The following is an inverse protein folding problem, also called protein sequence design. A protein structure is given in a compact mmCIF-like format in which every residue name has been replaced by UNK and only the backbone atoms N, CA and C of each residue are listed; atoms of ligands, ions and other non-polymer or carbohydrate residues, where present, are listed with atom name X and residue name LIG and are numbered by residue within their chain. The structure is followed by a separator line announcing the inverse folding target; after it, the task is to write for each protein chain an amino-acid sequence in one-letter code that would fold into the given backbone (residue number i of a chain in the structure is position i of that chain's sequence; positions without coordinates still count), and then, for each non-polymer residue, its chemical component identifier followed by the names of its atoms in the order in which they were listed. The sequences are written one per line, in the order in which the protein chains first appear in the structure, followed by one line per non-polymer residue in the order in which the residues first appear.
data_IF_467220597484
#
_entry.id   IF_467220597484
#
_cell.length_a   1.000
_cell.length_b   1.000
_cell.length_c   1.000
_cell.angle_alpha   90.00
_cell.angle_beta   90.00
_cell.angle_gamma   90.00
#
_symmetry.space_group_name_H-M   'P 1'
#
loop_
_entity.id
_entity.type
_entity.pdbx_description
1 polymer ?
#
# COMPACT_ATOMS: atom_id res chain seq x y z
N UNK A 1 -4.75 3.40 14.35
CA UNK A 1 -4.35 4.80 13.89
C UNK A 1 -3.03 4.88 12.79
N UNK A 2 -3.52 5.99 12.38
CA UNK A 2 -2.63 6.82 10.97
C UNK A 2 -0.90 7.23 12.18
N UNK A 3 -0.12 6.41 11.36
CA UNK A 3 1.21 7.47 11.55
C UNK A 3 1.69 7.52 10.40
N UNK A 4 2.54 9.11 10.74
CA UNK A 4 3.77 9.63 9.51
C UNK A 4 4.15 8.54 8.86
N UNK A 5 5.15 8.68 7.61
CA UNK A 5 5.59 8.05 6.88
C UNK A 5 7.11 8.40 7.54
N UNK A 6 7.83 7.70 7.31
CA UNK A 6 9.45 8.53 7.28
C UNK A 6 9.55 8.79 5.54
N UNK A 7 10.57 9.70 5.88
CA UNK A 7 11.02 10.21 4.28
C UNK A 7 11.57 9.66 3.53
N UNK A 8 12.02 8.31 3.67
CA UNK A 8 13.09 7.53 2.71
C UNK A 8 11.06 6.71 2.06
N UNK A 9 10.40 6.15 3.03
CA UNK A 9 8.94 5.44 2.50
C UNK A 9 8.31 6.76 2.36
N UNK A 10 8.00 7.70 1.81
CA UNK A 10 7.72 9.07 1.31
C UNK A 10 8.39 8.88 -0.04
N UNK A 11 9.50 8.88 -0.30
CA UNK A 11 10.11 9.28 -1.79
C UNK A 11 10.15 7.79 -2.58
N UNK A 12 9.96 6.88 -2.17
CA UNK A 12 9.55 5.22 -2.61
C UNK A 12 8.30 5.27 -3.06
N UNK A 13 7.57 5.88 -2.47
CA UNK A 13 6.25 6.28 -2.85
C UNK A 13 5.95 6.91 -3.62
N UNK A 14 6.48 7.71 -3.81
CA UNK A 14 6.79 9.31 -5.25
C UNK A 14 7.20 8.72 -6.16
N UNK A 15 8.50 8.14 -6.27
CA UNK A 15 9.04 7.66 -7.44
C UNK A 15 8.08 5.86 -8.00
N UNK A 16 7.24 5.55 -7.09
CA UNK A 16 6.14 4.73 -7.57
C UNK A 16 4.75 5.44 -8.29
N UNK A 17 4.50 6.45 -7.90
CA UNK A 17 3.84 7.39 -8.36
C UNK A 17 4.03 8.02 -9.90
N UNK A 18 5.29 8.63 -9.96
CA UNK A 18 6.08 8.91 -11.34
C UNK A 18 6.15 7.98 -11.87
N UNK A 19 6.54 6.58 -11.64
CA UNK A 19 6.62 5.00 -12.79
C UNK A 19 5.28 4.98 -13.13
N UNK A 20 4.24 5.10 -12.48
CA UNK A 20 2.47 4.96 -12.84
C UNK A 20 2.27 5.89 -13.97
N UNK A 21 2.74 7.01 -13.39
CA UNK A 21 2.14 8.35 -14.17
C UNK A 21 3.00 8.44 -15.65
N UNK A 22 4.14 8.35 -16.01
CA UNK A 22 4.48 7.82 -16.68
C UNK A 22 4.91 6.40 -17.91
N UNK A 23 3.67 5.65 -17.14
CA UNK A 23 3.21 4.64 -18.02
C UNK A 23 4.18 3.43 -17.90
N UNK A 24 5.25 3.93 -16.94
CA UNK A 24 6.32 2.35 -16.95
C UNK A 24 5.94 1.41 -16.33
N UNK A 25 4.86 1.01 -15.65
CA UNK A 25 4.52 0.25 -14.54
C UNK A 25 3.51 -0.40 -15.54
N UNK A 26 4.04 -2.01 -15.67
CA UNK A 26 3.34 -3.01 -16.49
C UNK A 26 2.02 -3.32 -15.66
N UNK A 27 0.79 -3.25 -16.25
CA UNK A 27 -0.26 -4.35 -15.31
C UNK A 27 0.05 -5.74 -15.48
N UNK A 28 -0.16 -6.78 -14.35
CA UNK A 28 0.51 -7.94 -14.96
C UNK A 28 -1.28 -9.17 -14.22
N UNK A 29 -1.79 -8.39 -13.46
CA UNK A 29 -3.19 -9.04 -13.36
C UNK A 29 -4.41 -8.05 -13.35
N UNK A 30 -5.87 -8.33 -14.23
CA UNK A 30 -6.36 -7.29 -14.35
C UNK A 30 -7.99 -7.81 -14.26
N UNK A 31 -8.57 -7.46 -13.28
CA UNK A 31 -10.03 -7.70 -12.85
C UNK A 31 -11.28 -6.26 -13.38
N UNK A 32 -12.67 -6.68 -13.33
CA UNK A 32 -13.61 -5.34 -13.06
C UNK A 32 -13.30 -4.58 -12.27
N UNK A 33 -12.66 -4.86 -11.06
CA UNK A 33 -12.09 -4.06 -9.33
C UNK A 33 -11.17 -3.29 -9.61
N UNK A 34 -10.06 -3.44 -10.74
CA UNK A 34 -8.71 -3.26 -10.67
C UNK A 34 -7.72 -3.74 -11.54
N UNK A 35 -6.25 -3.30 -11.70
CA UNK A 35 -5.02 -4.53 -12.03
C UNK A 35 -4.38 -4.10 -10.86
N UNK A 36 -3.27 -5.28 -11.03
CA UNK A 36 -2.10 -5.56 -10.34
C UNK A 36 -1.15 -4.73 -11.20
N UNK A 37 -0.03 -3.73 -10.37
CA UNK A 37 1.08 -3.43 -11.25
C UNK A 37 2.55 -4.51 -10.91
N UNK A 38 3.13 -4.54 -11.93
CA UNK A 38 4.71 -5.33 -12.07
C UNK A 38 5.39 -4.75 -13.17
N UNK A 39 6.17 -5.93 -13.47
CA UNK A 39 7.16 -5.65 -14.06
C UNK A 39 8.56 -4.99 -13.37
N UNK A 40 9.72 -4.59 -13.64
CA UNK A 40 10.85 -4.21 -13.34
C UNK A 40 11.05 -3.13 -12.40
N UNK A 41 10.18 -1.69 -13.22
CA UNK A 41 9.90 -0.88 -12.71
C UNK A 41 9.47 -0.05 -11.23
N UNK A 42 8.53 -1.13 -11.23
CA UNK A 42 7.85 -0.80 -9.87
C UNK A 42 8.30 -2.43 -9.28
N UNK A 43 8.67 -3.43 -9.65
CA UNK A 43 9.58 -4.31 -8.51
C UNK A 43 10.38 -4.11 -7.71
N UNK A 44 11.06 -3.35 -8.11
CA UNK A 44 12.53 -2.71 -7.75
C UNK A 44 12.23 -1.86 -6.20
N UNK A 45 11.27 -1.21 -6.80
CA UNK A 45 10.58 0.29 -5.85
C UNK A 45 9.81 -0.51 -4.49
N UNK A 46 8.88 -1.27 -5.48
CA UNK A 46 8.35 -2.65 -3.95
C UNK A 46 9.41 -2.87 -3.03
N UNK A 47 10.10 -3.87 -3.26
CA UNK A 47 11.68 -4.40 -2.86
C UNK A 47 12.07 -3.29 -2.00
N UNK A 48 12.27 -2.00 -2.65
CA UNK A 48 12.89 -1.07 -1.79
C UNK A 48 11.99 -0.83 -0.73
N UNK A 49 10.94 -0.39 -0.88
CA UNK A 49 9.34 -0.40 0.28
C UNK A 49 9.60 -1.43 1.60
N UNK A 50 9.86 -2.31 0.90
CA UNK A 50 9.91 -3.71 1.65
C UNK A 50 11.25 -3.47 2.76
N UNK A 51 12.31 -3.17 2.00
CA UNK A 51 13.36 -3.02 2.98
C UNK A 51 13.04 -2.07 3.91
N UNK A 52 12.59 -0.75 3.57
CA UNK A 52 12.64 0.66 4.24
C UNK A 52 11.77 0.44 5.22
N UNK A 53 10.60 -0.37 5.29
CA UNK A 53 9.03 -0.66 6.10
C UNK A 53 9.96 -1.77 7.34
N UNK A 54 11.00 -3.08 6.65
CA UNK A 54 11.56 -4.00 7.86
C UNK A 54 12.38 -3.35 8.76
N UNK A 55 13.45 -2.37 8.39
CA UNK A 55 13.97 -1.42 9.10
C UNK A 55 13.30 -0.55 9.99
N UNK A 56 12.11 -0.25 9.46
CA UNK A 56 11.57 0.13 10.51
C UNK A 56 10.43 -0.33 11.72
N UNK A 57 11.01 -1.67 11.85
CA UNK A 57 10.50 -2.69 12.64
C UNK A 57 9.16 -3.23 12.61
N UNK A 58 8.82 -3.18 11.31
CA UNK A 58 7.63 -3.89 10.37
C UNK A 58 7.90 -5.31 10.23
N UNK A 59 7.80 -6.29 10.53
CA UNK A 59 7.69 -7.90 10.02
C UNK A 59 7.24 -7.41 8.39
N UNK A 60 7.66 -7.06 7.40
CA UNK A 60 7.02 -7.48 6.51
C UNK A 60 7.38 -8.76 5.32
N UNK A 61 5.83 -9.32 4.95
CA UNK A 61 6.14 -10.78 4.18
C UNK A 61 6.18 -10.15 2.41
N UNK A 62 5.04 -9.33 2.07
CA UNK A 62 5.24 -8.90 0.81
C UNK A 62 4.56 -7.32 0.45
N UNK A 63 4.68 -6.81 -0.39
CA UNK A 63 4.70 -5.65 -1.10
C UNK A 63 4.00 -5.68 -2.25
N UNK A 64 2.50 -5.13 -2.79
CA UNK A 64 1.93 -5.87 -4.07
C UNK A 64 1.50 -4.32 -4.40
N UNK A 65 1.33 -3.67 -5.50
CA UNK A 65 0.85 -2.49 -6.00
C UNK A 65 -0.43 -2.56 -6.73
N UNK A 66 -1.90 -1.87 -6.22
CA UNK A 66 -2.53 -2.28 -7.32
C UNK A 66 -3.24 -0.94 -7.33
N UNK A 67 -3.98 -0.69 -8.56
CA UNK A 67 -5.00 0.47 -9.12
C UNK A 67 -6.24 -0.31 -9.15
N UNK A 68 -7.47 0.57 -8.15
CA UNK A 68 -8.65 -0.37 -8.05
C UNK A 68 -9.35 1.15 -8.42
N UNK A 69 -10.70 0.62 -9.00
CA UNK A 69 -11.62 1.25 -10.02
C UNK A 69 -12.81 1.84 -9.14
N UNK A 70 -13.48 0.74 -8.53
CA UNK A 70 -14.31 0.91 -7.39
C UNK A 70 -14.97 -0.43 -6.95
N UNK A 71 -14.68 -0.21 -5.57
CA UNK A 71 -15.59 -1.32 -4.54
C UNK A 71 -15.01 -2.45 -4.39
N UNK A 72 -13.72 -2.05 -4.35
CA UNK A 72 -13.02 -3.60 -3.60
C UNK A 72 -13.15 -4.06 -2.04
N UNK A 73 -13.72 -5.14 -2.12
CA UNK A 73 -13.32 -5.75 -0.49
C UNK A 73 -11.73 -6.52 -0.17
N UNK A 74 -11.15 -5.78 0.25
CA UNK A 74 -9.81 -5.77 0.89
C UNK A 74 -9.90 -7.51 1.70
N UNK A 75 -9.63 -8.65 1.40
CA UNK A 75 -9.22 -9.56 1.94
C UNK A 75 -7.85 -9.46 2.70
N UNK A 76 -7.93 -9.63 4.50
CA UNK A 76 -6.32 -9.92 5.36
C UNK A 76 -6.52 -10.87 6.05
N UNK A 77 -6.68 -12.12 5.28
CA UNK A 77 -5.98 -13.25 5.94
C UNK A 77 -4.98 -13.16 7.26
N UNK A 78 -3.73 -12.37 7.19
CA UNK A 78 -3.07 -12.42 8.02
C UNK A 78 -3.83 -11.82 9.60
N UNK A 79 -4.01 -10.76 8.88
CA UNK A 79 -4.91 -9.37 9.89
C UNK A 79 -3.55 -8.41 10.20
N UNK A 80 -3.02 -8.78 9.25
CA UNK A 80 -1.55 -7.54 8.95
C UNK A 80 -1.42 -7.41 8.03
N UNK A 81 -2.31 -5.84 7.99
CA UNK A 81 -1.91 -5.16 6.62
C UNK A 81 -2.18 -4.11 6.65
N UNK A 82 -0.70 -3.29 6.01
CA UNK A 82 -0.29 -1.97 5.85
C UNK A 82 -0.82 -1.54 4.38
N UNK A 83 -1.72 -0.19 4.53
CA UNK A 83 -2.05 0.35 2.89
C UNK A 83 -1.71 1.79 2.95
N UNK A 84 -1.24 2.28 2.11
CA UNK A 84 -0.22 3.42 1.69
C UNK A 84 -0.80 4.07 0.45
N UNK A 85 -1.25 5.33 0.26
CA UNK A 85 -2.14 5.60 -0.96
C UNK A 85 -1.08 6.43 -1.27
N UNK A 86 -1.16 5.92 -3.11
CA UNK A 86 -0.01 6.40 -4.23
C UNK A 86 -0.58 7.45 -5.09
N UNK A 87 -2.14 7.39 -5.41
CA UNK A 87 -2.62 7.88 -5.91
C UNK A 87 -4.20 8.25 -6.24
N UNK A 88 -4.80 9.08 -6.90
CA UNK A 88 -6.28 9.77 -6.59
C UNK A 88 -6.90 9.34 -4.83
N UNK A 89 -7.90 8.81 -4.56
CA UNK A 89 -9.18 9.11 -3.83
C UNK A 89 -9.06 7.99 -3.21
N UNK A 90 -9.35 7.67 -1.83
CA UNK A 90 -10.22 6.55 -1.84
C UNK A 90 -9.97 6.13 0.15
N UNK A 91 -11.06 5.61 0.16
CA UNK A 91 -11.53 5.77 1.96
C UNK A 91 -11.82 4.15 2.60
N UNK A 92 -11.58 3.62 3.10
CA UNK A 92 -11.77 2.48 4.01
C UNK A 92 -12.97 2.11 4.97
N UNK A 93 -14.19 1.10 4.48
CA UNK A 93 -14.92 1.29 5.17
C UNK A 93 -14.98 -0.86 5.67
N UNK A 94 -14.69 -0.16 7.58
CA UNK A 94 -14.22 0.69 8.73
C UNK A 94 -12.55 1.15 8.09
N UNK A 95 -12.45 2.19 8.38
CA UNK A 95 -11.08 3.01 8.61
C UNK A 95 -11.68 4.07 8.06
N UNK A 96 -11.58 5.13 7.69
CA UNK A 96 -12.00 6.61 7.07
C UNK A 96 -10.85 6.50 5.72
N UNK A 97 -10.87 7.57 5.77
CA UNK A 97 -9.90 8.10 4.24
C UNK A 97 -8.70 7.65 4.38
N UNK A 98 -8.08 7.10 3.30
CA UNK A 98 -6.20 6.92 2.69
C UNK A 98 -5.97 8.17 2.43
N UNK A 99 -4.90 9.12 3.48
CA UNK A 99 -4.65 10.27 3.01
C UNK A 99 -3.01 9.64 2.29
N UNK A 100 -2.93 10.39 1.76
CA UNK A 100 -0.87 10.93 1.42
C UNK A 100 -0.09 10.60 2.48
N UNK A 101 1.05 10.15 2.63
CA UNK A 101 1.86 10.08 3.30
C UNK A 101 1.40 9.93 4.67
N UNK A 102 0.22 8.83 5.02
CA UNK A 102 0.03 8.08 5.81
C UNK A 102 0.02 6.54 5.57
N UNK A 103 0.60 5.89 6.85
CA UNK A 103 0.47 4.44 7.00
C UNK A 103 -0.96 3.91 7.87
N UNK A 104 -1.67 3.26 6.71
CA UNK A 104 -3.16 2.94 7.52
C UNK A 104 -3.20 1.59 7.71
N UNK A 105 -2.57 1.25 9.20
CA UNK A 105 -2.84 -0.30 9.39
C UNK A 105 -4.34 -0.79 9.54
N UNK A 106 -4.79 -2.33 9.56
CA UNK A 106 -5.77 -2.46 9.00
C UNK A 106 -5.51 -3.99 9.69
N UNK A 107 -6.54 -4.49 10.72
CA UNK A 107 -6.52 -5.86 11.18
C UNK A 107 -7.75 -6.54 10.89
N UNK A 108 -8.79 -5.55 10.61
CA UNK A 108 -10.04 -6.08 9.52
C UNK A 108 -10.14 -6.69 8.40
N UNK A 109 -11.17 -6.65 7.54
CA UNK A 109 -11.64 -6.77 5.96
C UNK A 109 -12.54 -5.78 6.15
N UNK A 110 -11.70 -4.40 5.50
CA UNK A 110 -11.99 -3.07 5.15
C UNK A 110 -12.95 -3.77 3.40
N UNK A 111 -14.21 -2.33 2.83
CA UNK A 111 -13.93 -2.05 2.05
C UNK A 111 -12.94 -1.02 1.30
N UNK A 112 -12.60 -1.23 0.63
CA UNK A 112 -11.98 0.08 -0.21
C UNK A 112 -13.20 0.68 -1.42
N UNK A 113 -13.60 2.15 -0.52
CA UNK A 113 -14.25 3.04 -1.86
C UNK A 113 -13.35 3.43 -2.60
N UNK A 114 -13.37 3.87 -3.74
CA UNK A 114 -12.52 5.07 -4.34
C UNK A 114 -13.66 5.90 -5.39
N UNK A 115 -12.57 7.01 -5.44
CA UNK A 115 -12.80 7.97 -6.44
C UNK A 115 -13.24 7.98 -7.74
N UNK A 116 -13.70 8.03 -9.10
CA UNK A 116 -14.27 8.44 -9.79
C UNK A 116 -13.54 7.54 -10.87
N UNK A 117 -11.87 8.30 -11.21
CA UNK A 117 -10.57 7.63 -11.73
C UNK A 117 -10.04 6.39 -10.81
N UNK A 118 -10.80 5.82 -9.59
CA UNK A 118 -9.90 5.02 -9.04
C UNK A 118 -8.90 5.44 -8.29
N UNK A 119 -8.11 4.49 -7.61
CA UNK A 119 -6.70 4.89 -6.68
C UNK A 119 -5.93 3.79 -7.09
N UNK A 120 -4.88 4.34 -6.95
CA UNK A 120 -3.35 3.68 -6.62
C UNK A 120 -2.99 3.50 -5.71
N UNK A 121 -2.94 2.09 -4.85
CA UNK A 121 -2.68 1.67 -3.38
C UNK A 121 -1.68 0.58 -3.14
N UNK A 122 -0.37 0.93 -2.68
CA UNK A 122 0.23 -0.23 -1.98
C UNK A 122 -0.28 -0.76 -1.09
N UNK A 123 -0.09 -2.30 -1.00
CA UNK A 123 -0.45 -3.68 -0.18
C UNK A 123 0.55 -4.02 0.40
N UNK A 124 0.79 -3.86 1.83
CA UNK A 124 2.05 -4.60 2.23
C UNK A 124 1.46 -5.52 3.39
N UNK A 125 2.09 -6.46 3.11
CA UNK A 125 1.54 -7.47 4.20
C UNK A 125 2.18 -7.95 4.73
N UNK A 126 2.03 -7.75 6.66
CA UNK A 126 3.09 -8.04 7.74
C UNK A 126 2.26 -9.09 8.36
N UNK A 127 3.53 -9.51 9.02
CA UNK A 127 3.13 -10.77 10.50
C UNK A 127 1.98 -10.13 11.41
N UNK A 128 0.79 -10.55 11.62
CA UNK A 128 0.44 -9.72 12.55
C UNK A 128 0.47 -9.18 14.34
N UNK A 129 1.43 -10.23 15.00
CA UNK A 129 2.43 -9.39 15.80
C UNK A 129 3.75 -8.45 15.49
N UNK A 130 3.52 -7.92 14.40
CA UNK A 130 4.50 -6.92 13.83
C UNK A 130 3.86 -6.09 13.82
N UNK A 131 3.39 -5.22 15.19
CA UNK A 131 3.50 -3.57 15.21
C UNK A 131 4.97 -3.11 15.76
N UNK A 132 5.12 -2.24 15.25
CA UNK A 132 6.56 -1.94 14.88
C UNK A 132 6.86 -2.26 16.90
N UNK A 133 7.94 -3.18 17.18
CA UNK A 133 8.72 -2.77 17.87
C UNK A 133 9.47 -1.94 18.41
N UNK A 134 8.97 -0.95 19.86
CA UNK A 134 9.46 -0.46 19.98
C UNK A 134 10.95 -0.47 20.93
N UNK A 135 12.04 -0.27 20.31
CA UNK A 135 13.30 -0.32 20.89
C UNK A 135 13.67 0.86 21.88
N UNK A 136 13.23 0.00 23.07
CA UNK A 136 13.33 0.69 24.45
C UNK A 136 15.04 0.59 24.60
N UNK A 137 15.63 1.83 24.04
CA UNK A 137 17.04 1.72 24.44
C UNK A 137 17.21 2.97 25.56
#
# INVERSE_FOLDING_TARGET
MASALPDKVKNVITDMRERIQNKMAVRIKQDTKGWEYGGPALKELALELKDQLNNEGYDVRGCTVWHFLRGANIKNPTKGLILLLISGEATLSPGGALTLERLSYIKDEPSLLTGANGADVVFVVIEPDGEAKTSDA
#
